data_IF_145898493838
#
_entry.id   IF_145898493838
#
_cell.length_a   1.000
_cell.length_b   1.000
_cell.length_c   1.000
_cell.angle_alpha   90.00
_cell.angle_beta   90.00
_cell.angle_gamma   90.00
#
_symmetry.space_group_name_H-M   'P 1'
#
loop_
_entity.id
_entity.type
_entity.pdbx_description
1 polymer ?
#
# COMPACT_ATOMS: atom_id res chain seq x y z
N UNK A 1 -7.99 7.63 -31.15
CA UNK A 1 -8.45 8.42 -29.89
C UNK A 1 -10.02 8.16 -29.57
N UNK A 2 -9.75 6.89 -28.47
CA UNK A 2 -11.07 5.99 -28.21
C UNK A 2 -10.57 6.39 -26.55
N UNK A 3 -11.76 7.46 -26.20
CA UNK A 3 -11.21 7.67 -24.58
C UNK A 3 -12.09 6.44 -24.02
N UNK A 4 -11.92 5.60 -23.10
CA UNK A 4 -12.06 4.55 -22.48
C UNK A 4 -13.00 5.20 -21.53
N UNK A 5 -14.15 4.54 -20.87
CA UNK A 5 -15.59 5.85 -20.06
C UNK A 5 -14.09 5.48 -18.44
N UNK A 6 -13.90 6.68 -18.02
CA UNK A 6 -13.99 6.62 -16.26
C UNK A 6 -14.87 6.18 -15.83
N UNK A 7 -15.03 4.70 -15.26
CA UNK A 7 -15.21 4.10 -14.14
C UNK A 7 -15.99 4.38 -13.36
N UNK A 8 -15.09 5.57 -12.47
CA UNK A 8 -15.38 6.28 -11.57
C UNK A 8 -16.42 7.61 -11.03
N UNK A 9 -16.53 7.80 -12.58
CA UNK A 9 -17.46 9.48 -12.19
C UNK A 9 -18.80 9.22 -11.70
N UNK A 10 -19.39 8.39 -11.21
CA UNK A 10 -21.60 7.91 -11.16
C UNK A 10 -21.56 7.41 -9.24
N UNK A 11 -20.36 7.63 -8.47
CA UNK A 11 -20.02 7.30 -6.70
C UNK A 11 -20.71 8.58 -6.05
N UNK A 12 -21.65 8.99 -6.42
CA UNK A 12 -22.11 9.65 -5.35
C UNK A 12 -22.55 9.26 -4.14
N UNK A 13 -21.95 9.20 -3.15
CA UNK A 13 -22.17 8.60 -1.75
C UNK A 13 -23.53 9.95 -1.09
N UNK A 14 -24.12 9.39 -1.03
CA UNK A 14 -25.15 9.44 -0.07
C UNK A 14 -24.45 9.20 1.71
N UNK A 15 -24.61 10.57 1.95
CA UNK A 15 -23.75 10.73 3.24
C UNK A 15 -24.93 10.42 4.18
N UNK A 16 -25.06 9.26 4.55
CA UNK A 16 -25.78 8.43 5.92
C UNK A 16 -25.59 9.29 7.21
N UNK A 17 -26.25 10.43 7.52
CA UNK A 17 -25.88 11.28 8.65
C UNK A 17 -25.74 10.79 10.32
N UNK A 18 -24.09 11.05 10.09
CA UNK A 18 -23.65 10.27 11.62
C UNK A 18 -22.35 11.35 11.20
N UNK A 19 -22.20 12.66 11.92
CA UNK A 19 -21.24 13.54 11.99
C UNK A 19 -19.90 13.04 11.79
N UNK A 20 -19.57 12.98 9.92
CA UNK A 20 -18.75 11.74 10.04
C UNK A 20 -17.39 12.88 9.51
N UNK A 21 -16.01 12.69 10.16
CA UNK A 21 -14.74 13.13 9.86
C UNK A 21 -14.69 12.20 8.08
N UNK A 22 -15.05 12.50 6.86
CA UNK A 22 -14.63 11.90 6.14
C UNK A 22 -13.26 11.50 5.55
N UNK A 23 -12.95 10.23 5.22
CA UNK A 23 -11.46 10.33 5.06
C UNK A 23 -11.05 11.43 4.02
N UNK A 24 -9.82 12.47 3.38
CA UNK A 24 -9.55 12.57 2.47
C UNK A 24 -9.05 11.88 1.43
N UNK A 25 -9.28 12.19 0.11
CA UNK A 25 -8.96 11.51 -1.26
C UNK A 25 -7.47 12.48 -1.29
N UNK A 26 -6.61 11.18 -1.56
CA UNK A 26 -5.83 11.68 -3.01
C UNK A 26 -5.15 11.48 -4.25
N UNK A 27 -5.03 12.03 -4.94
CA UNK A 27 -4.76 11.37 -6.53
C UNK A 27 -3.81 10.37 -6.69
N UNK A 28 -3.72 9.52 -7.27
CA UNK A 28 -2.93 8.24 -7.25
C UNK A 28 -1.48 8.59 -8.52
N UNK A 29 -0.77 9.19 -8.07
CA UNK A 29 0.64 9.59 -9.36
C UNK A 29 0.02 10.02 -10.42
N UNK A 30 -0.82 11.17 -10.54
CA UNK A 30 -1.42 11.91 -11.39
C UNK A 30 -2.08 10.97 -12.62
N UNK A 31 -3.01 9.76 -12.13
CA UNK A 31 -3.80 9.08 -13.03
C UNK A 31 -4.97 9.66 -12.78
N UNK A 32 -5.37 10.74 -12.01
CA UNK A 32 -6.97 11.25 -11.75
C UNK A 32 -7.33 10.33 -11.43
N UNK A 33 -7.13 9.08 -10.80
CA UNK A 33 -8.08 8.28 -9.46
C UNK A 33 -7.16 8.46 -8.32
N UNK A 34 -8.81 8.47 -7.26
CA UNK A 34 -8.40 9.30 -6.04
C UNK A 34 -9.02 7.93 -5.26
N UNK A 35 -7.86 7.92 -4.39
CA UNK A 35 -7.96 6.52 -3.35
C UNK A 35 -7.47 7.55 -1.63
N UNK A 36 -8.32 6.84 -0.85
CA UNK A 36 -8.10 7.49 0.49
C UNK A 36 -6.74 7.85 1.23
N UNK A 37 -6.46 8.43 1.96
CA UNK A 37 -5.63 8.90 2.32
C UNK A 37 -4.72 7.75 3.84
N UNK A 38 -5.78 7.25 4.12
CA UNK A 38 -6.07 6.25 5.25
C UNK A 38 -6.31 5.11 4.61
N UNK A 39 -5.34 3.81 4.28
CA UNK A 39 -5.56 3.05 3.79
C UNK A 39 -5.09 1.39 4.89
N UNK A 40 -5.93 0.32 4.65
CA UNK A 40 -5.74 -0.60 5.45
C UNK A 40 -4.88 -1.63 5.36
N UNK A 41 -3.59 -1.73 6.10
CA UNK A 41 -2.71 -2.62 5.95
C UNK A 41 -3.13 -3.78 6.39
N UNK A 42 -2.63 -5.24 5.94
CA UNK A 42 -3.28 -6.68 5.91
C UNK A 42 -1.64 -7.33 6.90
N UNK A 43 -0.72 -6.68 6.55
CA UNK A 43 0.58 -7.29 7.53
C UNK A 43 0.16 -7.76 9.14
N UNK A 44 0.49 -8.96 9.22
CA UNK A 44 0.03 -9.60 10.20
C UNK A 44 -1.48 -9.78 10.69
N UNK A 45 -2.38 -9.48 9.70
CA UNK A 45 -3.72 -9.38 10.04
C UNK A 45 -4.17 -10.55 10.52
N UNK A 46 -5.58 -11.09 11.37
CA UNK A 46 -5.95 -11.84 12.06
C UNK A 46 -7.86 -11.70 12.06
N UNK A 47 -8.26 -10.35 11.69
CA UNK A 47 -9.16 -9.93 12.02
C UNK A 47 -10.48 -10.41 11.52
N UNK A 48 -10.18 -11.28 10.32
CA UNK A 48 -11.61 -11.70 9.87
C UNK A 48 -11.90 -10.71 8.51
N UNK A 49 -13.09 -10.88 8.20
CA UNK A 49 -13.78 -10.25 6.97
C UNK A 49 -14.18 -8.51 7.32
N UNK A 50 -15.14 -8.91 8.41
CA UNK A 50 -15.72 -7.13 9.20
C UNK A 50 -14.94 -6.32 8.96
N UNK A 51 -14.14 -6.18 9.50
CA UNK A 51 -13.31 -5.44 10.20
C UNK A 51 -12.64 -4.34 8.63
N UNK A 52 -12.58 -5.24 8.06
CA UNK A 52 -12.08 -4.78 6.66
C UNK A 52 -13.55 -4.08 6.19
N UNK A 53 -14.40 -4.78 5.76
CA UNK A 53 -15.44 -4.26 5.39
C UNK A 53 -15.93 -2.97 5.99
N UNK A 54 -15.58 -2.56 7.17
CA UNK A 54 -16.13 -1.89 8.28
C UNK A 54 -15.49 -0.31 7.68
N UNK A 55 -13.97 -0.90 7.57
CA UNK A 55 -13.31 -0.13 7.16
C UNK A 55 -13.61 0.83 5.64
N UNK A 56 -13.61 -0.16 4.68
CA UNK A 56 -14.26 0.43 3.68
C UNK A 56 -15.94 1.28 3.75
N UNK A 57 -16.71 0.74 4.41
CA UNK A 57 -17.71 1.50 4.89
C UNK A 57 -17.23 3.25 5.27
N UNK A 58 -16.34 3.31 5.72
CA UNK A 58 -15.78 4.10 6.57
C UNK A 58 -15.37 5.27 5.81
N UNK A 59 -14.96 4.86 5.19
CA UNK A 59 -13.78 5.35 3.38
C UNK A 59 -12.68 4.93 3.39
N UNK A 60 -12.04 4.10 4.08
CA UNK A 60 -10.86 3.86 4.09
C UNK A 60 -10.71 2.74 2.97
N UNK A 61 -10.90 2.91 1.72
CA UNK A 61 -11.37 1.73 0.83
C UNK A 61 -10.03 1.20 0.25
N UNK A 62 -8.75 1.60 0.49
CA UNK A 62 -7.69 1.19 0.00
C UNK A 62 -7.36 0.09 0.88
N UNK A 63 -7.53 -0.83 0.32
CA UNK A 63 -6.37 -2.23 1.08
C UNK A 63 -5.31 -2.54 0.45
N UNK A 64 -4.17 -2.95 1.25
CA UNK A 64 -2.90 -2.76 1.01
C UNK A 64 -2.63 -4.77 1.57
N UNK A 65 -2.14 -5.34 1.02
CA UNK A 65 -2.19 -6.50 0.78
C UNK A 65 -0.56 -7.04 0.37
N UNK A 66 -0.05 -8.30 0.15
CA UNK A 66 1.19 -8.65 -0.60
C UNK A 66 0.87 -10.50 -0.24
N UNK A 67 1.69 -11.31 -1.50
CA UNK A 67 1.36 -12.37 -1.54
C UNK A 67 2.26 -13.19 -0.36
N UNK A 68 3.27 -12.33 -0.05
CA UNK A 68 3.98 -13.18 1.93
C UNK A 68 2.95 -12.75 2.56
N UNK A 69 2.50 -11.98 2.61
CA UNK A 69 1.23 -11.65 4.11
C UNK A 69 0.18 -13.04 4.20
N UNK A 70 -0.02 -13.71 3.06
CA UNK A 70 -1.18 -14.68 3.18
C UNK A 70 -2.28 -14.35 3.61
N UNK A 71 -2.74 -13.15 3.44
CA UNK A 71 -3.98 -12.38 3.54
C UNK A 71 -4.78 -11.95 2.43
N UNK A 72 -4.40 -12.44 1.11
CA UNK A 72 -4.70 -12.06 0.16
C UNK A 72 -6.37 -12.74 -0.31
N UNK A 73 -6.71 -13.99 0.42
CA UNK A 73 -7.88 -14.90 0.99
C UNK A 73 -8.69 -14.28 1.58
N UNK A 74 -8.24 -13.29 2.78
CA UNK A 74 -9.17 -12.78 3.54
C UNK A 74 -9.53 -11.75 2.97
N UNK A 75 -8.86 -11.11 2.42
CA UNK A 75 -9.20 -9.91 1.66
C UNK A 75 -10.32 -10.24 0.82
N UNK A 76 -9.81 -11.06 -0.23
CA UNK A 76 -10.68 -11.46 -1.10
C UNK A 76 -12.46 -11.84 -0.83
N UNK A 77 -12.36 -12.58 0.15
CA UNK A 77 -14.03 -12.77 1.29
C UNK A 77 -14.73 -11.12 1.83
N UNK A 78 -13.18 -10.14 1.92
CA UNK A 78 -13.90 -9.37 2.88
C UNK A 78 -14.45 -8.27 1.68
N UNK A 79 -14.35 -8.45 0.25
CA UNK A 79 -14.73 -7.73 -0.74
C UNK A 79 -15.40 -8.00 -1.55
N UNK A 80 -15.96 -9.46 -1.06
CA UNK A 80 -17.02 -10.67 -2.02
C UNK A 80 -18.35 -9.68 -2.01
N UNK A 81 -18.70 -9.33 -3.05
CA UNK A 81 -20.03 -8.53 -4.07
C UNK A 81 -19.83 -6.93 -3.38
N UNK A 82 -18.91 -6.28 -2.91
CA UNK A 82 -18.32 -5.07 -2.65
C UNK A 82 -17.26 -4.75 -3.37
N UNK A 83 -16.73 -5.49 -4.79
CA UNK A 83 -15.60 -5.37 -5.22
C UNK A 83 -15.36 -3.94 -5.59
N UNK A 84 -16.11 -3.03 -6.37
CA UNK A 84 -16.45 -2.21 -7.06
C UNK A 84 -16.22 -0.82 -5.64
N UNK A 85 -16.22 -1.30 -4.58
CA UNK A 85 -16.15 -0.09 -3.50
C UNK A 85 -14.95 -0.19 -3.18
N UNK A 86 -13.80 -1.09 -3.28
CA UNK A 86 -12.74 -1.11 -2.72
C UNK A 86 -11.67 -0.96 -4.32
N UNK A 87 -10.69 0.06 -3.28
CA UNK A 87 -9.16 -0.37 -4.21
C UNK A 87 -8.07 -1.30 -3.73
N UNK A 88 -7.99 -1.92 -4.58
CA UNK A 88 -7.00 -3.57 -3.73
C UNK A 88 -5.57 -3.16 -4.21
N UNK A 89 -5.06 -2.97 -3.46
CA UNK A 89 -3.31 -3.34 -3.42
C UNK A 89 -2.75 -4.48 -3.11
N UNK A 90 -1.78 -5.14 -4.05
CA UNK A 90 -0.74 -6.11 -3.82
C UNK A 90 0.22 -6.42 -4.09
N UNK A 91 1.44 -6.98 -3.39
CA UNK A 91 2.59 -6.71 -3.96
C UNK A 91 3.68 -8.15 -4.24
N UNK A 92 4.21 -8.38 -5.05
CA UNK A 92 5.23 -9.86 -5.66
C UNK A 92 6.08 -9.38 -4.81
N UNK A 93 7.02 -10.46 -4.50
CA UNK A 93 8.17 -11.04 -3.14
C UNK A 93 8.80 -10.76 -4.27
N UNK A 94 10.41 -9.76 -3.86
CA UNK A 94 11.50 -9.89 -4.26
C UNK A 94 12.28 -11.31 -5.10
N UNK A 95 11.85 -12.20 -4.43
CA UNK A 95 12.44 -13.50 -5.23
C UNK A 95 11.31 -14.23 -6.33
N UNK A 96 10.81 -13.67 -6.60
CA UNK A 96 9.70 -13.66 -7.95
C UNK A 96 9.80 -12.52 -9.27
N UNK A 97 10.88 -12.30 -9.19
CA UNK A 97 10.98 -10.94 -10.27
C UNK A 97 11.45 -11.66 -11.36
N UNK A 98 12.15 -12.75 -11.85
CA UNK A 98 11.70 -12.90 -13.00
C UNK A 98 10.00 -12.76 -13.72
N UNK A 99 10.33 -12.57 -15.36
CA UNK A 99 9.22 -12.61 -16.28
C UNK A 99 8.37 -13.62 -15.61
N UNK A 100 8.40 -14.98 -16.52
CA UNK A 100 7.28 -15.72 -15.86
C UNK A 100 7.06 -15.98 -14.52
N UNK A 101 7.76 -15.65 -13.61
CA UNK A 101 7.82 -15.56 -12.26
C UNK A 101 6.85 -15.06 -11.68
N UNK A 102 7.15 -13.55 -12.16
CA UNK A 102 6.40 -12.63 -11.48
C UNK A 102 4.63 -12.77 -12.37
N UNK A 103 4.70 -12.70 -13.53
CA UNK A 103 3.37 -13.23 -14.12
C UNK A 103 2.26 -14.28 -13.30
N UNK A 104 3.00 -15.42 -13.15
CA UNK A 104 2.27 -16.64 -12.49
C UNK A 104 2.03 -16.18 -10.98
N UNK A 105 2.58 -15.17 -10.17
CA UNK A 105 2.79 -14.48 -8.79
C UNK A 105 1.63 -13.97 -9.10
N UNK A 106 1.14 -13.11 -10.07
CA UNK A 106 -0.15 -11.84 -10.36
C UNK A 106 -1.78 -12.78 -10.50
N UNK A 107 -1.13 -14.28 -11.43
CA UNK A 107 -2.43 -14.79 -11.56
C UNK A 107 -2.76 -15.61 -10.11
N UNK A 108 -1.76 -16.07 -9.36
CA UNK A 108 -1.68 -16.54 -7.95
C UNK A 108 -2.93 -15.71 -7.12
N UNK A 109 -2.09 -14.77 -6.90
CA UNK A 109 -2.46 -13.58 -6.17
C UNK A 109 -4.25 -13.20 -6.56
N UNK A 110 -4.66 -13.29 -8.17
CA UNK A 110 -6.02 -12.66 -8.29
C UNK A 110 -6.63 -13.76 -8.09
N UNK A 111 -6.38 -15.14 -7.96
CA UNK A 111 -6.82 -16.51 -7.37
C UNK A 111 -7.45 -16.44 -6.57
N UNK A 112 -6.40 -15.87 -5.23
CA UNK A 112 -6.49 -15.49 -3.71
C UNK A 112 -7.23 -14.86 -3.77
N UNK A 113 -7.23 -13.76 -4.09
CA UNK A 113 -8.38 -12.68 -3.69
C UNK A 113 -9.84 -12.76 -4.54
N UNK A 114 -9.83 -13.79 -5.11
CA UNK A 114 -11.12 -13.71 -5.78
C UNK A 114 -11.83 -12.59 -6.72
N UNK A 115 -10.48 -11.84 -7.57
CA UNK A 115 -11.02 -11.21 -7.95
C UNK A 115 -10.83 -10.87 -9.77
N UNK A 116 -11.01 -10.24 -10.78
CA UNK A 116 -11.11 -10.08 -11.78
C UNK A 116 -10.01 -9.36 -12.24
N UNK A 117 -9.36 -8.36 -11.39
CA UNK A 117 -8.26 -7.71 -11.36
C UNK A 117 -7.59 -7.10 -10.58
N UNK A 118 -6.45 -6.63 -10.25
CA UNK A 118 -5.81 -5.92 -9.45
C UNK A 118 -5.62 -4.04 -9.67
N UNK A 119 -6.01 -3.39 -8.65
CA UNK A 119 -6.14 -2.01 -9.05
C UNK A 119 -4.43 -1.77 -8.85
N UNK A 120 -3.63 -2.12 -8.19
CA UNK A 120 -1.96 -1.14 -7.57
C UNK A 120 -1.17 -2.60 -7.54
N UNK A 121 -0.68 -3.13 -8.77
CA UNK A 121 0.51 -4.60 -8.54
C UNK A 121 1.70 -3.63 -7.92
N UNK A 122 2.28 -3.88 -7.11
CA UNK A 122 3.74 -3.44 -6.71
C UNK A 122 4.84 -4.64 -6.75
N UNK A 123 5.99 -4.27 -6.54
CA UNK A 123 7.40 -4.84 -6.59
C UNK A 123 7.17 -4.61 -5.32
N UNK A 124 7.38 -5.79 -4.05
CA UNK A 124 7.59 -5.56 -2.49
C UNK A 124 9.23 -5.21 -2.21
N UNK A 125 10.09 -5.74 -2.72
CA UNK A 125 11.38 -5.12 -2.83
C UNK A 125 12.28 -5.15 -4.31
N UNK A 126 12.86 -4.17 -4.31
CA UNK A 126 13.86 -4.61 -5.38
C UNK A 126 14.65 -5.55 -5.10
N UNK A 127 15.75 -6.06 -6.32
CA UNK A 127 16.43 -7.70 -6.58
C UNK A 127 17.37 -7.00 -7.79
N UNK A 128 18.52 -7.13 -6.87
CA UNK A 128 19.44 -6.56 -7.87
C UNK A 128 20.20 -7.90 -8.56
N UNK A 129 20.13 -9.20 -8.56
CA UNK A 129 20.05 -10.47 -9.14
C UNK A 129 19.16 -10.86 -10.29
N UNK A 130 18.22 -9.69 -10.71
CA UNK A 130 17.20 -9.81 -11.89
C UNK A 130 17.50 -8.60 -12.43
N UNK A 131 17.47 -8.25 -13.71
CA UNK A 131 17.68 -7.37 -14.47
C UNK A 131 16.13 -6.16 -14.71
N UNK A 132 16.37 -5.29 -14.13
CA UNK A 132 15.02 -4.27 -13.77
C UNK A 132 14.12 -4.20 -14.94
N UNK A 133 14.88 -4.31 -16.04
CA UNK A 133 14.06 -4.05 -17.75
C UNK A 133 13.26 -5.52 -17.75
N UNK A 134 13.75 -6.70 -17.66
CA UNK A 134 13.20 -7.98 -17.50
C UNK A 134 11.58 -8.07 -16.75
N UNK A 135 12.07 -7.27 -15.52
CA UNK A 135 10.79 -7.31 -14.61
C UNK A 135 9.80 -6.15 -14.96
N UNK A 136 10.07 -5.06 -15.11
CA UNK A 136 9.07 -3.76 -15.46
C UNK A 136 8.88 -4.01 -16.50
N UNK A 137 9.20 -5.21 -17.60
CA UNK A 137 8.17 -5.23 -18.91
C UNK A 137 7.11 -6.35 -18.42
N UNK A 138 7.24 -7.19 -17.46
CA UNK A 138 6.45 -8.53 -17.18
C UNK A 138 5.39 -7.55 -16.15
N UNK A 139 5.52 -6.60 -15.45
CA UNK A 139 4.75 -5.58 -14.92
C UNK A 139 4.22 -5.06 -16.05
N UNK A 140 4.33 -4.26 -17.31
CA UNK A 140 3.59 -3.73 -18.12
C UNK A 140 3.15 -4.83 -18.82
N UNK A 141 3.12 -6.18 -19.19
CA UNK A 141 2.35 -6.98 -20.06
C UNK A 141 1.29 -7.35 -18.91
N UNK A 142 1.30 -7.50 -17.96
CA UNK A 142 -0.17 -7.42 -16.48
C UNK A 142 -0.90 -6.57 -17.08
N UNK A 143 -0.64 -5.23 -17.35
CA UNK A 143 -1.73 -4.05 -17.48
C UNK A 143 -2.22 -4.63 -19.17
N UNK A 144 -1.37 -4.88 -19.60
CA UNK A 144 -1.51 -4.82 -21.08
C UNK A 144 -3.03 -5.72 -21.59
N UNK A 145 -2.92 -7.11 -20.39
CA UNK A 145 -3.61 -8.15 -20.22
C UNK A 145 -4.90 -8.20 -19.42
N UNK A 146 -4.97 -6.97 -18.70
CA UNK A 146 -5.79 -6.40 -17.87
C UNK A 146 -6.21 -6.77 -16.75
N UNK A 147 -5.29 -7.85 -16.14
CA UNK A 147 -5.14 -8.65 -14.89
C UNK A 147 -4.71 -7.04 -13.84
N UNK A 148 -4.22 -6.08 -13.92
CA UNK A 148 -3.54 -4.95 -13.47
C UNK A 148 -3.87 -3.44 -13.81
N UNK A 149 -3.97 -2.79 -13.14
CA UNK A 149 -4.33 -1.72 -13.91
C UNK A 149 -3.22 -0.47 -13.40
N UNK A 150 -2.70 -0.50 -12.25
CA UNK A 150 -1.39 0.59 -12.46
C UNK A 150 -0.55 -0.23 -11.43
N UNK A 151 0.85 0.13 -11.43
CA UNK A 151 2.46 -0.27 -11.35
C UNK A 151 2.73 0.61 -10.49
N UNK A 152 3.04 -0.19 -9.30
CA UNK A 152 3.73 0.36 -8.27
C UNK A 152 5.05 -0.35 -7.46
N UNK A 153 5.70 0.41 -7.08
CA UNK A 153 6.72 -0.30 -6.09
C UNK A 153 7.11 -0.06 -4.78
N UNK A 154 7.96 -0.69 -3.94
CA UNK A 154 7.91 -0.76 -2.91
C UNK A 154 9.57 -0.61 -2.40
N UNK A 155 10.06 0.64 -1.79
CA UNK A 155 11.39 0.20 -1.00
C UNK A 155 12.15 0.38 -1.95
N UNK A 156 11.86 0.90 -3.13
CA UNK A 156 12.89 1.69 -4.33
C UNK A 156 13.29 3.37 -3.52
N UNK A 157 14.92 3.40 -4.23
CA UNK A 157 15.39 4.17 -4.15
C UNK A 157 15.16 5.38 -4.82
N UNK A 158 15.94 6.36 -5.17
CA UNK A 158 15.86 7.42 -6.27
C UNK A 158 16.43 6.76 -7.58
N UNK A 159 17.22 6.18 -7.23
CA UNK A 159 18.44 5.41 -8.09
C UNK A 159 17.44 4.51 -8.87
N UNK A 160 16.47 3.85 -8.07
CA UNK A 160 16.43 2.46 -8.62
C UNK A 160 15.00 2.75 -9.59
N UNK A 161 14.04 3.61 -8.52
CA UNK A 161 12.80 4.63 -9.65
C UNK A 161 13.88 5.38 -10.81
N UNK A 162 14.35 5.82 -11.07
CA UNK A 162 15.02 6.03 -12.34
C UNK A 162 15.82 5.25 -13.01
N UNK A 163 16.24 4.43 -12.82
CA UNK A 163 16.74 2.68 -13.18
C UNK A 163 15.20 2.37 -13.81
N UNK A 164 14.35 1.80 -13.25
CA UNK A 164 12.94 1.42 -13.34
C UNK A 164 12.32 2.41 -14.66
N UNK A 165 11.98 3.74 -14.17
CA UNK A 165 11.06 4.28 -14.96
C UNK A 165 11.96 4.72 -17.05
N UNK A 166 13.40 4.59 -16.37
CA UNK A 166 14.18 4.63 -17.72
C UNK A 166 13.74 2.95 -18.78
N UNK A 167 13.52 1.98 -18.53
CA UNK A 167 12.94 1.07 -18.97
C UNK A 167 11.69 0.72 -19.12
N UNK A 168 10.85 1.76 -18.47
CA UNK A 168 9.87 1.47 -19.01
C UNK A 168 9.15 2.03 -20.61
N UNK A 169 8.04 2.14 -21.26
CA UNK A 169 7.51 2.75 -22.68
C UNK A 169 6.10 2.67 -22.45
N UNK A 170 5.22 1.93 -21.64
CA UNK A 170 3.63 2.04 -21.89
C UNK A 170 3.02 3.13 -20.70
N UNK A 171 3.58 2.21 -19.34
CA UNK A 171 2.89 3.28 -18.08
C UNK A 171 3.63 3.46 -17.26
N UNK A 172 3.24 4.72 -16.68
CA UNK A 172 3.80 5.27 -15.45
C UNK A 172 4.16 4.29 -14.10
N UNK A 173 5.07 4.49 -13.06
CA UNK A 173 5.26 4.08 -12.00
C UNK A 173 4.39 4.91 -11.26
N UNK A 174 3.36 4.47 -10.48
CA UNK A 174 2.05 5.71 -10.24
C UNK A 174 2.96 5.54 -8.76
N UNK A 175 3.40 4.70 -7.85
CA UNK A 175 3.59 4.45 -5.89
C UNK A 175 4.75 3.95 -5.89
N UNK A 176 5.37 4.68 -4.81
CA UNK A 176 6.27 4.16 -3.86
C UNK A 176 6.14 3.76 -2.84
N UNK A 177 5.56 2.74 -2.57
CA UNK A 177 5.49 2.74 -0.89
C UNK A 177 6.80 2.09 0.04
N UNK A 178 7.06 3.04 1.15
CA UNK A 178 8.21 2.78 1.61
C UNK A 178 8.01 2.95 3.59
N UNK A 179 8.88 3.19 4.30
CA UNK A 179 8.78 3.28 5.45
C UNK A 179 9.01 4.97 5.86
N UNK A 180 7.79 5.12 5.97
CA UNK A 180 7.76 6.59 6.58
C UNK A 180 6.84 6.74 7.68
N UNK A 181 7.17 7.59 9.10
CA UNK A 181 6.59 7.89 10.12
C UNK A 181 7.17 8.75 10.64
N UNK A 182 6.93 9.51 11.89
CA UNK A 182 7.89 10.57 13.00
C UNK A 182 8.51 10.34 13.62
N UNK A 183 8.82 8.61 13.23
CA UNK A 183 10.14 8.59 13.62
C UNK A 183 11.47 8.47 12.76
N UNK A 184 10.78 7.54 11.79
CA UNK A 184 11.96 7.38 10.90
C UNK A 184 11.36 8.63 9.44
N UNK A 185 11.81 9.61 9.22
CA UNK A 185 11.85 10.66 8.34
C UNK A 185 13.40 10.61 6.66
N UNK A 186 13.87 9.60 6.89
CA UNK A 186 14.87 9.19 6.00
C UNK A 186 14.82 9.45 4.49
N UNK A 187 13.64 9.58 4.12
CA UNK A 187 13.26 10.22 2.62
C UNK A 187 12.79 11.64 2.18
N UNK A 188 12.81 12.29 3.39
CA UNK A 188 12.50 13.29 3.19
C UNK A 188 13.37 14.40 2.30
N UNK A 189 14.54 14.17 2.93
CA UNK A 189 15.88 15.18 1.89
C UNK A 189 15.73 14.60 0.19
N UNK A 190 15.70 13.85 -0.15
CA UNK A 190 15.93 12.95 -1.48
C UNK A 190 14.39 12.61 -2.07
N UNK A 191 13.92 11.38 -1.76
CA UNK A 191 13.26 10.44 -2.02
C UNK A 191 11.68 11.05 -2.06
N UNK A 192 11.42 11.90 -1.05
CA UNK A 192 10.23 12.17 -1.09
C UNK A 192 10.42 13.69 -1.74
N UNK A 193 10.94 14.12 -2.12
CA UNK A 193 11.10 15.56 -3.38
C UNK A 193 10.78 14.99 -4.58
N UNK A 194 11.93 13.91 -4.48
CA UNK A 194 11.97 13.08 -6.07
C UNK A 194 10.36 12.37 -6.69
N UNK A 195 9.94 11.75 -5.89
CA UNK A 195 8.74 11.32 -6.10
C UNK A 195 7.16 12.26 -6.46
N UNK A 196 6.95 13.42 -5.39
CA UNK A 196 6.48 14.50 -5.91
C UNK A 196 7.11 15.41 -7.33
N UNK A 197 8.00 15.66 -7.57
CA UNK A 197 8.22 16.01 -8.97
C UNK A 197 7.79 15.72 -9.97
N UNK A 198 7.35 13.66 -9.99
CA UNK A 198 7.54 12.90 -10.79
C UNK A 198 6.51 12.32 -10.71
N UNK A 199 5.14 12.90 -9.88
CA UNK A 199 3.72 11.94 -9.92
C UNK A 199 3.81 10.81 -9.55
N UNK A 200 4.72 10.57 -7.93
CA UNK A 200 4.79 9.16 -7.76
C UNK A 200 3.89 9.20 -6.58
N UNK A 201 2.72 8.62 -6.35
CA UNK A 201 2.41 8.69 -4.98
C UNK A 201 3.13 7.70 -3.94
N UNK A 202 3.48 8.59 -2.92
CA UNK A 202 4.09 7.79 -1.39
C UNK A 202 3.16 7.26 -0.80
N UNK A 203 3.15 5.97 -0.79
CA UNK A 203 2.33 5.18 0.41
C UNK A 203 3.53 4.90 1.70
N UNK A 204 2.60 5.37 2.63
CA UNK A 204 3.53 5.02 3.96
C UNK A 204 3.06 3.65 4.95
N UNK A 205 4.34 2.83 4.79
CA UNK A 205 4.14 1.52 5.71
C UNK A 205 4.36 2.27 7.19
N UNK A 206 3.95 1.05 8.56
CA UNK A 206 4.58 1.47 9.67
C UNK A 206 4.12 2.92 9.61
N UNK A 207 2.80 3.46 9.55
CA UNK A 207 3.00 4.91 9.68
C UNK A 207 2.58 5.12 11.37
N UNK A 208 2.09 4.36 12.12
CA UNK A 208 2.25 4.64 13.43
C UNK A 208 3.36 4.07 14.21
N UNK A 209 4.42 3.88 13.80
CA UNK A 209 5.99 2.87 14.27
C UNK A 209 5.37 1.79 15.04
N UNK A 210 4.57 1.21 14.68
CA UNK A 210 4.36 -0.27 15.69
C UNK A 210 3.56 0.15 16.74
N UNK A 211 2.29 1.26 16.72
CA UNK A 211 2.20 1.59 18.01
C UNK A 211 3.05 2.35 18.58
N UNK A 212 4.29 2.17 18.39
CA UNK A 212 4.86 3.28 19.74
C UNK A 212 5.27 5.10 19.34
N UNK A 213 4.09 5.11 18.65
CA UNK A 213 3.62 7.02 18.86
C UNK A 213 2.22 6.62 19.01
N UNK A 214 1.36 6.01 19.44
CA UNK A 214 0.62 5.95 20.45
C UNK A 214 0.50 6.23 21.86
N UNK A 215 1.09 7.28 22.51
CA UNK A 215 1.45 7.91 23.78
C UNK A 215 -0.35 7.47 24.37
N UNK A 216 0.24 6.28 25.12
CA UNK A 216 -1.08 6.05 26.67
C UNK A 216 -1.11 7.51 27.54
N UNK A 217 -1.87 8.11 27.01
CA UNK A 217 -2.15 10.02 28.27
C UNK A 217 -2.90 9.53 28.91
N UNK A 218 -3.69 7.65 29.09
CA UNK A 218 -4.22 7.28 30.18
C UNK A 218 -3.25 6.79 31.40
N UNK A 219 -2.28 6.66 31.60
CA UNK A 219 -1.35 6.24 32.54
C UNK A 219 -0.36 7.96 32.86
N UNK A 220 -0.89 7.89 34.51
CA UNK A 220 0.14 9.08 34.68
C UNK A 220 1.57 8.11 35.03
N UNK A 221 2.51 8.75 34.72
CA UNK A 221 3.76 8.54 35.24
C UNK A 221 4.44 8.40 36.42
N UNK A 222 3.70 7.26 37.14
CA UNK A 222 4.40 7.03 38.54
C UNK A 222 5.87 6.96 38.61
N UNK A 223 6.39 7.94 38.77
CA UNK A 223 8.16 8.19 38.83
C UNK A 223 8.17 7.15 40.23
N UNK A 224 8.94 5.94 39.92
CA UNK A 224 9.70 5.02 41.27
C UNK A 224 10.28 5.79 41.78
N UNK A 225 10.19 6.69 42.99
CA UNK A 225 10.79 7.45 44.01
C UNK A 225 10.86 5.99 44.94
N UNK A 226 12.13 4.71 44.55
CA UNK A 226 11.98 3.70 45.51
C UNK A 226 12.84 3.99 46.78
N UNK A 227 12.64 4.22 47.87
CA UNK A 227 13.21 4.84 49.01
C UNK A 227 14.76 4.16 49.31
N UNK A 228 16.03 4.86 48.99
CA UNK A 228 17.44 4.55 49.26
C UNK A 228 17.34 3.65 50.95
N UNK A 229 17.54 2.71 50.89
CA UNK A 229 18.13 1.95 52.07
C UNK A 229 19.08 2.31 52.34
N UNK A 230 19.54 3.15 53.50
CA UNK A 230 20.64 3.24 54.02
C UNK A 230 21.11 1.87 54.84
N UNK A 231 22.59 1.76 54.25
CA UNK A 231 22.95 -0.07 55.03
C UNK A 231 23.46 1.35 56.30
N UNK A 232 23.22 1.03 57.75
CA UNK A 232 23.96 1.31 58.36
C UNK A 232 24.47 0.34 59.40
N UNK A 233 25.68 0.31 59.47
CA UNK A 233 26.76 -0.48 60.11
C UNK A 233 26.08 -1.62 61.53
N UNK A 234 26.07 -2.55 61.77
CA UNK A 234 27.04 -2.87 63.10
C UNK A 234 27.12 -4.72 62.30
#
# INVERSE_FOLDING_TARGET
PNKSPHFWDGCKRETLGLGSASVELKELGGTGVMVPEIGLGTWKYSGGDEPLRRGIELGAFLIDTAEMYRTEDAVGRAVKGIRDQAFIATKVSGSNLRHDQLLRSAEKSLHLLDIPYIDLYQIHWPNSSVPIKETMQAMEELVDVGMVKYIGVSNFSVRQLTEARSVMTKYPIVSNQVLYNLKCRDIEPELLPYCQQNNIMVLAYTPLADGSLAVDTATPHRSRSGPRRTADRL
#
